data_IF_289114163690
#
_entry.id   IF_289114163690
#
_cell.length_a   1.000
_cell.length_b   1.000
_cell.length_c   1.000
_cell.angle_alpha   90.00
_cell.angle_beta   90.00
_cell.angle_gamma   90.00
#
_symmetry.space_group_name_H-M   'P 1'
#
loop_
_entity.id
_entity.type
_entity.pdbx_description
1 polymer ?
#
# COMPACT_ATOMS: atom_id res chain seq x y z
N UNK A 1 -6.03 -39.29 -27.08
CA UNK A 1 -6.05 -38.79 -26.16
C UNK A 1 -5.37 -37.59 -25.89
N UNK A 2 -5.31 -36.72 -25.89
CA UNK A 2 -4.60 -35.01 -26.00
C UNK A 2 -4.09 -35.17 -24.71
N UNK A 3 -2.94 -35.13 -24.01
CA UNK A 3 -2.30 -35.12 -22.88
C UNK A 3 -2.46 -33.24 -22.75
N UNK A 4 -3.21 -33.43 -21.80
CA UNK A 4 -3.17 -31.85 -21.70
C UNK A 4 -2.23 -30.85 -20.77
N UNK A 5 -1.45 -30.62 -21.37
CA UNK A 5 -0.09 -30.18 -20.82
C UNK A 5 -0.32 -28.80 -19.43
N UNK A 6 -0.31 -29.24 -18.42
CA UNK A 6 -0.15 -27.86 -17.17
C UNK A 6 0.45 -26.47 -17.92
N UNK A 7 -0.81 -25.97 -18.10
CA UNK A 7 0.05 -23.96 -18.69
C UNK A 7 0.46 -23.38 -17.33
N UNK A 8 2.11 -24.05 -17.35
CA UNK A 8 3.10 -23.03 -16.65
C UNK A 8 2.87 -21.58 -16.44
N UNK A 9 3.17 -21.50 -17.56
CA UNK A 9 2.75 -20.05 -18.01
C UNK A 9 1.06 -19.41 -17.33
N UNK A 10 0.32 -19.71 -17.68
CA UNK A 10 -1.24 -19.45 -17.19
C UNK A 10 -0.86 -19.09 -15.47
N UNK A 11 0.15 -19.98 -14.96
CA UNK A 11 0.59 -20.19 -12.86
C UNK A 11 1.24 -19.17 -13.05
N UNK A 12 2.39 -19.14 -14.03
CA UNK A 12 3.38 -17.51 -13.90
C UNK A 12 2.71 -15.99 -13.77
N UNK A 13 1.81 -15.97 -14.90
CA UNK A 13 1.17 -14.69 -14.79
C UNK A 13 0.27 -14.04 -14.19
N UNK A 14 -0.38 -15.63 -13.85
CA UNK A 14 -0.90 -15.38 -12.41
C UNK A 14 -0.53 -15.11 -11.07
N UNK A 15 0.80 -15.57 -10.93
CA UNK A 15 1.68 -15.18 -9.89
C UNK A 15 1.82 -13.87 -9.88
N UNK A 16 2.62 -13.42 -11.21
CA UNK A 16 2.89 -12.22 -11.24
C UNK A 16 1.92 -10.86 -11.25
N UNK A 17 1.03 -11.50 -11.81
CA UNK A 17 -0.02 -10.61 -11.58
C UNK A 17 -0.93 -10.17 -9.82
N UNK A 18 -0.59 -11.22 -8.90
CA UNK A 18 -0.84 -11.45 -7.26
C UNK A 18 0.30 -10.44 -7.00
N UNK A 19 1.64 -10.49 -7.62
CA UNK A 19 2.68 -10.10 -6.98
C UNK A 19 2.49 -8.28 -7.36
N UNK A 20 2.26 -7.89 -8.81
CA UNK A 20 1.89 -6.63 -8.80
C UNK A 20 0.58 -6.07 -8.15
N UNK A 21 -0.40 -6.74 -8.00
CA UNK A 21 -1.70 -6.35 -7.11
C UNK A 21 -0.87 -5.95 -5.73
N UNK A 22 -0.13 -6.64 -4.97
CA UNK A 22 0.57 -6.78 -3.64
C UNK A 22 1.24 -5.43 -3.55
N UNK A 23 1.98 -5.34 -4.54
CA UNK A 23 3.48 -4.33 -4.81
C UNK A 23 2.45 -2.97 -4.88
N UNK A 24 1.54 -2.57 -5.93
CA UNK A 24 0.56 -1.43 -6.03
C UNK A 24 -0.02 -1.33 -5.01
N UNK A 25 -0.78 -2.63 -4.35
CA UNK A 25 -0.87 -2.37 -2.71
C UNK A 25 -0.27 -1.98 -1.79
N UNK A 26 0.97 -2.36 -1.62
CA UNK A 26 1.86 -1.90 -0.46
C UNK A 26 2.59 -0.28 -1.15
N UNK A 27 2.84 -0.15 -1.93
CA UNK A 27 2.73 1.11 -2.65
C UNK A 27 1.24 2.23 -2.62
N UNK A 28 0.47 1.95 -2.53
CA UNK A 28 -0.51 2.71 -2.19
C UNK A 28 -0.91 2.77 -0.38
N UNK A 29 -0.42 1.53 -0.05
CA UNK A 29 -0.15 1.95 1.52
C UNK A 29 1.19 2.52 2.11
N UNK A 30 2.07 2.73 1.81
CA UNK A 30 3.32 3.45 1.94
C UNK A 30 3.53 4.81 1.19
N UNK A 31 2.72 5.32 0.13
CA UNK A 31 3.16 6.03 -0.43
C UNK A 31 1.67 6.75 -0.91
N UNK A 32 0.85 7.06 0.13
CA UNK A 32 -0.65 7.50 -0.37
C UNK A 32 -0.38 8.89 -0.33
N UNK A 33 0.29 9.79 -0.24
CA UNK A 33 0.60 11.12 -0.83
C UNK A 33 1.05 11.16 -1.80
N UNK A 34 1.60 10.20 -2.65
CA UNK A 34 1.22 10.38 -4.06
C UNK A 34 0.38 10.49 -4.79
N UNK A 35 -0.61 9.38 -4.23
CA UNK A 35 -2.20 8.97 -4.70
C UNK A 35 -2.59 10.41 -4.53
N UNK A 36 -2.24 10.89 -3.42
CA UNK A 36 -3.34 12.10 -3.12
C UNK A 36 -2.69 13.39 -4.56
N UNK A 37 -1.54 13.34 -4.28
CA UNK A 37 -0.95 14.50 -5.36
C UNK A 37 -1.36 14.04 -6.81
N UNK A 38 -1.04 13.22 -7.28
CA UNK A 38 -1.80 12.39 -8.55
C UNK A 38 -3.29 12.88 -8.59
N UNK A 39 -4.23 12.56 -7.75
CA UNK A 39 -5.38 12.64 -7.61
C UNK A 39 -6.20 14.54 -8.35
N UNK A 40 -4.95 15.57 -7.63
CA UNK A 40 -4.86 16.84 -7.87
C UNK A 40 -4.25 17.26 -9.59
N UNK A 41 -3.98 16.32 -9.98
CA UNK A 41 -3.58 16.11 -11.41
C UNK A 41 -4.42 15.54 -12.60
N UNK A 42 -6.10 15.47 -11.83
CA UNK A 42 -7.04 15.20 -13.29
C UNK A 42 -7.70 16.49 -13.26
N UNK A 43 -8.22 16.21 -14.53
CA UNK A 43 -9.17 17.17 -14.75
C UNK A 43 -10.32 18.27 -14.14
N UNK A 44 -10.59 18.76 -13.52
CA UNK A 44 -12.06 19.36 -12.85
C UNK A 44 -13.37 18.55 -13.58
N UNK A 45 -13.67 17.90 -12.40
CA UNK A 45 -15.17 16.83 -13.25
C UNK A 45 -15.61 16.60 -11.85
N UNK A 46 -17.10 16.49 -11.37
CA UNK A 46 -17.55 16.02 -10.15
C UNK A 46 -17.11 14.68 -9.94
N UNK A 47 -16.47 13.95 -11.01
CA UNK A 47 -15.75 12.37 -10.44
C UNK A 47 -14.44 12.31 -10.30
N UNK A 48 -13.73 13.29 -10.58
CA UNK A 48 -12.50 13.65 -10.16
C UNK A 48 -12.31 14.15 -8.57
N UNK A 49 -13.59 15.31 -8.48
CA UNK A 49 -13.34 15.28 -6.72
C UNK A 49 -14.03 14.30 -5.76
N UNK A 50 -14.57 13.23 -6.68
CA UNK A 50 -14.61 12.22 -5.41
C UNK A 50 -13.47 11.47 -5.46
N UNK A 51 -12.45 11.01 -6.42
CA UNK A 51 -11.55 10.21 -6.48
C UNK A 51 -10.40 11.04 -5.55
N UNK A 52 -10.36 12.01 -5.38
CA UNK A 52 -9.32 13.30 -4.89
C UNK A 52 -10.03 12.83 -3.11
N UNK A 53 -11.41 13.13 -2.70
CA UNK A 53 -11.74 13.00 -1.36
C UNK A 53 -11.69 11.44 -0.93
N UNK A 54 -11.68 10.23 -1.69
CA UNK A 54 -11.14 8.87 -1.32
C UNK A 54 -9.76 8.57 -1.22
N UNK A 55 -8.97 9.75 -1.83
CA UNK A 55 -7.10 9.64 -1.73
C UNK A 55 -7.06 10.20 -0.53
N UNK A 56 -7.95 11.17 -0.19
CA UNK A 56 -7.59 12.20 0.99
C UNK A 56 -7.95 11.17 1.98
N UNK A 57 -9.14 10.43 2.40
CA UNK A 57 -9.46 9.43 3.38
C UNK A 57 -8.83 8.48 3.20
N UNK A 58 -7.85 8.11 2.18
CA UNK A 58 -7.26 6.70 2.72
C UNK A 58 -5.99 6.99 3.22
N UNK A 59 -5.64 8.55 2.68
CA UNK A 59 -3.90 9.05 3.25
C UNK A 59 -4.03 9.04 4.81
N UNK A 60 -5.42 10.04 5.09
CA UNK A 60 -5.96 9.76 6.66
C UNK A 60 -5.97 8.43 7.39
N UNK A 61 -6.14 7.45 6.92
CA UNK A 61 -6.21 6.33 7.34
C UNK A 61 -5.43 5.27 7.78
N UNK A 62 -3.91 5.89 6.44
CA UNK A 62 -2.34 5.56 6.61
C UNK A 62 -1.44 6.12 7.10
N UNK A 63 -1.92 7.42 7.19
CA UNK A 63 -1.25 8.35 8.34
C UNK A 63 -1.79 7.57 10.04
N UNK A 64 -2.89 7.54 9.86
CA UNK A 64 -3.45 7.14 11.63
C UNK A 64 -2.90 5.77 11.83
N UNK A 65 -2.79 4.56 10.83
CA UNK A 65 -2.37 3.68 10.90
C UNK A 65 -0.40 3.73 11.53
N UNK A 66 0.11 4.50 10.16
CA UNK A 66 1.24 4.48 10.13
C UNK A 66 2.31 5.14 11.32
N UNK A 67 1.10 6.10 11.79
CA UNK A 67 1.58 6.88 13.14
C UNK A 67 1.12 5.85 14.35
N UNK A 68 0.69 5.20 14.31
CA UNK A 68 0.00 3.99 15.29
C UNK A 68 1.46 3.03 15.78
N UNK A 69 1.83 2.39 14.33
CA UNK A 69 2.83 1.82 14.45
C UNK A 69 4.16 1.92 14.15
N UNK A 70 4.14 3.12 13.83
CA UNK A 70 5.51 3.94 13.58
C UNK A 70 5.57 4.12 15.43
N UNK A 71 4.92 4.65 16.43
CA UNK A 71 4.81 5.18 17.38
C UNK A 71 5.06 4.33 18.69
N UNK A 72 4.54 3.10 18.71
CA UNK A 72 4.85 1.78 19.14
C UNK A 72 6.31 1.24 19.14
N UNK A 73 6.31 0.86 17.47
CA UNK A 73 8.18 0.73 17.21
C UNK A 73 8.92 1.29 17.76
N UNK A 74 9.09 2.78 17.67
CA UNK A 74 9.97 3.56 18.14
C UNK A 74 9.89 3.79 20.15
N UNK A 75 8.83 3.41 20.35
CA UNK A 75 9.17 3.34 21.89
C UNK A 75 9.29 1.47 22.13
N UNK A 76 9.26 0.70 21.70
CA UNK A 76 9.72 -0.37 21.86
C UNK A 76 11.26 -0.51 21.27
N UNK A 77 11.77 0.08 20.62
CA UNK A 77 13.16 0.67 20.07
C UNK A 77 13.84 1.14 21.56
N UNK A 78 13.44 2.74 21.67
CA UNK A 78 13.85 3.14 23.23
C UNK A 78 13.59 2.69 23.93
N UNK A 79 12.99 1.81 24.30
CA UNK A 79 12.88 0.87 25.70
C UNK A 79 14.09 -0.09 25.74
N UNK A 80 14.13 -1.01 24.35
CA UNK A 80 15.11 -1.94 24.26
C UNK A 80 16.52 -1.04 24.62
N UNK A 81 17.08 0.06 24.33
CA UNK A 81 17.98 0.65 24.67
C UNK A 81 18.38 1.33 26.01
N UNK A 82 17.10 1.06 26.79
CA UNK A 82 17.09 1.97 27.76
C UNK A 82 17.65 0.39 28.67
N UNK A 83 16.56 -0.98 28.02
CA UNK A 83 17.05 -2.26 29.20
C UNK A 83 18.30 -2.37 28.16
N UNK A 84 18.94 -2.13 27.80
CA UNK A 84 20.24 -2.36 27.30
C UNK A 84 21.48 -1.78 27.86
N UNK A 85 20.85 -0.47 28.98
CA UNK A 85 22.30 0.50 29.55
C UNK A 85 21.71 0.62 30.98
N UNK A 86 22.16 -0.91 31.64
CA UNK A 86 22.26 -1.27 32.88
C UNK A 86 22.86 -2.67 32.98
#
# INVERSE_FOLDING_TARGET
>A
MAKSHPDHTMLRVRSALIALVFATLALALFQSNGLVSWSYDLPISPLSEQIVVACETWNGWMEALGTTTISETVQDWVQSLKDHEF
#
